data_IF_578944972536
#
_entry.id   IF_578944972536
#
_cell.length_a   1.000
_cell.length_b   1.000
_cell.length_c   1.000
_cell.angle_alpha   90.00
_cell.angle_beta   90.00
_cell.angle_gamma   90.00
#
_symmetry.space_group_name_H-M   'P 1'
#
loop_
_entity.id
_entity.type
_entity.pdbx_description
1 polymer ?
#
# COMPACT_ATOMS: atom_id res chain seq x y z
N UNK A 1 -4.28 36.43 -31.70
CA UNK A 1 -2.51 36.52 -30.93
C UNK A 1 -3.59 35.66 -29.88
N UNK A 2 -3.53 34.07 -29.80
CA UNK A 2 -4.28 33.17 -28.50
C UNK A 2 -3.53 32.12 -28.79
N UNK A 3 -2.73 32.12 -27.47
CA UNK A 3 -1.69 30.75 -27.16
C UNK A 3 -2.54 29.92 -25.91
N UNK A 4 -2.95 28.63 -26.26
CA UNK A 4 -2.51 27.55 -25.44
C UNK A 4 -2.91 27.41 -24.39
N UNK A 5 -3.99 27.40 -24.14
CA UNK A 5 -4.75 27.55 -22.28
C UNK A 5 -4.45 25.74 -22.12
N UNK A 6 -4.80 25.03 -23.13
CA UNK A 6 -5.14 23.41 -23.17
C UNK A 6 -3.94 22.54 -23.20
N UNK A 7 -2.63 23.28 -23.83
CA UNK A 7 -1.30 22.64 -23.87
C UNK A 7 -0.64 22.51 -22.52
N UNK A 8 -0.94 23.50 -21.84
CA UNK A 8 -0.01 24.15 -20.47
C UNK A 8 -0.92 23.00 -19.44
N UNK A 9 -1.79 23.37 -19.40
CA UNK A 9 -2.95 22.19 -18.36
C UNK A 9 -2.42 20.50 -17.94
N UNK A 10 -2.45 20.60 -19.47
CA UNK A 10 -1.83 19.09 -19.67
C UNK A 10 -0.33 18.37 -18.92
N UNK A 11 0.68 19.06 -19.48
CA UNK A 11 2.04 19.19 -19.35
C UNK A 11 2.28 20.18 -17.36
N UNK A 12 1.20 20.47 -17.17
CA UNK A 12 1.62 21.09 -16.19
C UNK A 12 0.44 19.42 -15.15
N UNK A 13 -0.44 19.12 -15.35
CA UNK A 13 -0.87 17.91 -14.71
C UNK A 13 -0.22 16.16 -14.89
N UNK A 14 0.37 16.15 -15.57
CA UNK A 14 1.66 15.23 -15.89
C UNK A 14 2.33 14.96 -14.88
N UNK A 15 3.30 16.44 -15.07
CA UNK A 15 4.67 16.81 -14.18
C UNK A 15 4.14 16.68 -12.56
N UNK A 16 3.17 17.14 -11.96
CA UNK A 16 2.37 16.99 -10.99
C UNK A 16 1.69 15.43 -10.54
N UNK A 17 1.67 14.91 -11.53
CA UNK A 17 1.16 13.13 -11.56
C UNK A 17 3.15 12.66 -10.93
N UNK A 18 3.79 13.07 -12.01
CA UNK A 18 5.35 11.98 -11.93
C UNK A 18 5.97 12.77 -10.37
N UNK A 19 6.14 14.09 -9.79
CA UNK A 19 6.52 14.35 -8.91
C UNK A 19 5.97 13.82 -7.66
N UNK A 20 4.91 13.28 -7.37
CA UNK A 20 3.83 12.64 -6.53
C UNK A 20 4.14 11.29 -6.65
N UNK A 21 4.55 10.43 -7.69
CA UNK A 21 5.27 9.27 -7.61
C UNK A 21 6.61 9.27 -7.05
N UNK A 22 7.42 9.88 -7.37
CA UNK A 22 9.08 10.12 -7.00
C UNK A 22 8.96 10.38 -5.62
N UNK A 23 7.49 10.90 -4.68
CA UNK A 23 7.49 11.10 -3.51
C UNK A 23 7.20 9.97 -3.25
N UNK A 24 6.34 9.21 -3.54
CA UNK A 24 5.80 7.95 -2.66
C UNK A 24 6.79 6.63 -2.70
N UNK A 25 7.85 7.28 -3.93
CA UNK A 25 9.09 6.15 -3.72
C UNK A 25 10.23 6.31 -3.07
N UNK A 26 10.38 7.82 -2.83
CA UNK A 26 11.16 8.16 -2.08
C UNK A 26 10.59 7.79 -0.46
N UNK A 27 9.56 7.89 -0.36
CA UNK A 27 8.77 7.71 1.39
C UNK A 27 8.79 5.89 1.23
N UNK A 28 8.57 5.25 0.29
CA UNK A 28 8.87 3.94 0.31
C UNK A 28 10.37 3.16 0.87
N UNK A 29 11.17 4.03 -0.14
CA UNK A 29 13.15 4.00 0.26
C UNK A 29 13.07 4.02 1.96
N UNK A 30 12.28 5.22 2.74
CA UNK A 30 12.22 5.49 3.83
C UNK A 30 12.21 4.90 4.55
N UNK A 31 11.13 4.05 4.58
CA UNK A 31 10.09 3.14 5.12
C UNK A 31 11.11 1.91 5.32
N UNK A 32 11.29 1.27 4.01
CA UNK A 32 12.24 0.29 3.97
C UNK A 32 13.90 0.21 4.67
N UNK A 33 14.23 1.35 5.06
CA UNK A 33 15.61 1.54 5.28
C UNK A 33 15.04 1.42 6.99
N UNK A 34 13.82 1.70 7.57
CA UNK A 34 13.42 1.53 8.70
C UNK A 34 13.45 0.01 9.11
N UNK A 35 12.47 -0.49 8.22
CA UNK A 35 12.71 -2.36 8.32
C UNK A 35 14.03 -2.72 8.33
N UNK A 36 15.00 -2.55 7.39
CA UNK A 36 16.19 -3.28 7.62
C UNK A 36 17.01 -3.14 9.07
N UNK A 37 17.10 -1.83 9.56
CA UNK A 37 17.56 -1.26 10.40
C UNK A 37 16.68 -2.19 11.48
N UNK A 38 15.11 -2.52 11.59
CA UNK A 38 14.56 -2.97 12.73
C UNK A 38 15.01 -4.76 12.37
N UNK A 39 14.97 -5.20 11.07
CA UNK A 39 15.78 -6.65 10.78
C UNK A 39 17.63 -6.87 11.33
N UNK A 40 18.04 -5.54 11.00
CA UNK A 40 19.15 -5.80 11.66
C UNK A 40 19.63 -6.06 13.04
N UNK A 41 18.66 -5.88 14.19
CA UNK A 41 18.54 -6.05 15.65
C UNK A 41 17.71 -7.50 15.97
N UNK A 42 16.70 -7.50 14.97
CA UNK A 42 16.03 -8.95 15.63
C UNK A 42 16.66 -10.35 14.76
N UNK A 43 17.25 -10.11 13.38
CA UNK A 43 17.95 -11.35 12.79
C UNK A 43 17.01 -11.63 12.19
N UNK A 44 17.76 -12.87 10.43
CA UNK A 44 16.32 -12.96 9.56
C UNK A 44 15.98 -13.95 10.07
N UNK A 45 14.66 -14.15 9.96
CA UNK A 45 13.80 -15.56 10.39
C UNK A 45 14.70 -16.72 9.21
N UNK A 46 14.96 -17.84 10.08
CA UNK A 46 15.43 -18.83 8.82
C UNK A 46 14.13 -19.46 8.25
N UNK A 47 13.92 -19.99 7.48
CA UNK A 47 12.62 -20.74 6.58
C UNK A 47 12.48 -21.87 7.33
N UNK A 48 11.15 -21.75 8.17
CA UNK A 48 10.50 -22.55 8.82
C UNK A 48 9.38 -22.83 8.42
N UNK A 49 8.79 -24.05 8.31
CA UNK A 49 6.86 -24.16 8.40
C UNK A 49 5.90 -23.46 10.06
N UNK A 50 7.02 -23.61 10.91
CA UNK A 50 5.98 -23.57 12.61
C UNK A 50 5.80 -22.32 12.57
N UNK A 51 4.21 -22.17 12.32
CA UNK A 51 3.00 -20.83 12.79
C UNK A 51 3.64 -19.99 14.26
N UNK A 52 4.60 -20.37 15.38
CA UNK A 52 4.40 -19.84 16.20
C UNK A 52 5.82 -19.14 15.88
N UNK A 53 6.95 -19.92 15.54
CA UNK A 53 8.15 -19.05 14.94
C UNK A 53 7.84 -18.21 13.92
N UNK A 54 6.82 -17.99 13.06
CA UNK A 54 6.88 -16.87 12.57
C UNK A 54 5.76 -15.77 12.81
N UNK A 55 5.16 -16.37 14.21
CA UNK A 55 4.57 -15.16 14.35
C UNK A 55 5.27 -14.31 15.64
N UNK A 56 5.60 -15.01 16.41
CA UNK A 56 6.86 -14.33 17.29
C UNK A 56 8.05 -13.53 16.74
N UNK A 57 8.13 -14.07 15.40
CA UNK A 57 9.71 -13.48 15.13
C UNK A 57 8.41 -11.58 13.74
N UNK A 58 7.46 -12.08 13.38
CA UNK A 58 6.54 -10.73 12.81
C UNK A 58 5.92 -10.08 13.66
N UNK A 59 6.29 -10.35 15.41
CA UNK A 59 5.30 -9.68 16.60
C UNK A 59 7.39 -8.58 16.98
N UNK A 60 8.36 -9.36 17.17
CA UNK A 60 9.13 -8.78 17.50
C UNK A 60 9.54 -7.85 15.98
N UNK A 61 9.86 -8.09 14.97
CA UNK A 61 10.04 -6.87 13.69
C UNK A 61 8.94 -5.85 13.86
N UNK A 62 7.78 -6.50 14.03
CA UNK A 62 6.38 -5.31 14.38
C UNK A 62 6.81 -4.20 15.51
N UNK A 63 7.46 -4.86 16.69
CA UNK A 63 8.14 -3.73 17.83
C UNK A 63 8.44 -3.02 17.37
N UNK A 64 9.91 -3.29 16.84
CA UNK A 64 10.84 -2.38 16.76
C UNK A 64 10.92 -1.27 15.49
N UNK A 65 9.61 -2.07 14.51
CA UNK A 65 9.21 -1.02 13.18
C UNK A 65 8.16 0.36 13.83
N UNK A 66 7.24 -0.25 14.94
CA UNK A 66 6.61 0.58 15.55
C UNK A 66 7.71 1.84 16.45
N UNK A 67 8.75 1.73 17.33
CA UNK A 67 9.71 1.80 17.95
C UNK A 67 9.80 3.11 17.31
N UNK A 68 10.67 2.79 15.73
CA UNK A 68 11.31 3.45 15.43
C UNK A 68 10.42 4.26 14.21
N UNK A 69 9.10 4.44 14.25
CA UNK A 69 7.71 5.10 13.40
C UNK A 69 6.58 5.60 14.83
N UNK A 70 7.58 6.09 15.88
CA UNK A 70 6.76 6.82 16.89
C UNK A 70 6.41 8.00 16.29
N UNK A 71 4.91 8.25 16.38
CA UNK A 71 4.00 9.80 15.82
C UNK A 71 3.59 9.23 14.37
N UNK A 72 3.91 8.37 13.72
CA UNK A 72 3.47 8.30 12.37
C UNK A 72 1.84 7.91 12.17
N UNK A 73 1.27 8.46 11.28
CA UNK A 73 -0.21 8.81 10.67
C UNK A 73 -0.75 8.32 9.76
N UNK A 74 -1.53 7.93 9.27
CA UNK A 74 -1.94 8.07 8.08
C UNK A 74 -1.97 8.70 7.01
N UNK A 75 -1.46 8.59 5.84
CA UNK A 75 -1.13 9.42 5.02
C UNK A 75 0.47 10.26 5.23
N UNK A 76 1.03 9.34 5.92
CA UNK A 76 2.33 9.46 5.76
C UNK A 76 3.31 8.90 4.61
N UNK A 77 2.57 7.54 3.87
CA UNK A 77 3.14 7.49 2.49
C UNK A 77 2.04 7.61 1.45
N UNK A 78 0.58 6.93 1.62
CA UNK A 78 -0.32 8.21 0.85
C UNK A 78 -0.65 9.16 1.14
N UNK A 79 0.24 10.40 1.00
CA UNK A 79 -0.19 11.77 0.97
C UNK A 79 -1.38 11.80 0.11
N UNK A 80 -2.27 12.79 0.62
CA UNK A 80 -3.49 13.69 0.00
C UNK A 80 -2.76 13.65 -1.56
N UNK A 81 -2.05 13.87 -2.03
CA UNK A 81 -1.36 14.36 -3.98
C UNK A 81 -1.25 13.10 -4.03
N UNK A 82 -0.16 11.95 -3.42
CA UNK A 82 -0.30 10.64 -3.30
C UNK A 82 -1.70 9.46 -3.81
N UNK A 83 -2.37 10.16 -3.05
CA UNK A 83 -3.67 9.34 -3.03
C UNK A 83 -4.30 9.53 -4.01
N UNK A 84 -4.36 11.18 -4.31
CA UNK A 84 -5.09 11.02 -5.71
C UNK A 84 -4.42 10.54 -6.66
N UNK A 85 -3.16 10.45 -7.07
CA UNK A 85 -2.73 9.64 -8.26
C UNK A 85 -3.18 8.06 -8.23
N UNK A 86 -3.16 7.59 -6.79
CA UNK A 86 -3.76 6.23 -7.30
C UNK A 86 -4.90 5.95 -7.18
N UNK A 87 -5.94 6.75 -6.58
CA UNK A 87 -7.24 7.06 -6.75
C UNK A 87 -8.05 6.69 -8.36
N UNK A 88 -6.74 7.56 -9.14
CA UNK A 88 -7.10 7.64 -10.77
C UNK A 88 -6.64 6.16 -11.16
N UNK A 89 -5.16 5.61 -10.81
CA UNK A 89 -4.71 4.77 -11.35
C UNK A 89 -5.73 3.19 -11.09
N UNK A 90 -6.23 3.24 -9.85
CA UNK A 90 -7.17 2.43 -9.26
C UNK A 90 -8.40 2.90 -10.20
N UNK A 91 -9.24 3.70 -10.68
CA UNK A 91 -10.00 3.67 -11.08
C UNK A 91 -9.89 3.96 -12.66
N UNK A 92 -9.05 3.62 -13.40
CA UNK A 92 -8.23 2.96 -14.73
C UNK A 92 -8.60 1.71 -14.74
N UNK A 93 -7.83 0.59 -13.77
CA UNK A 93 -8.05 -0.47 -13.71
C UNK A 93 -9.37 -1.36 -13.07
N UNK A 94 -10.00 -0.45 -12.35
CA UNK A 94 -11.42 -0.97 -12.38
C UNK A 94 -12.59 -0.32 -13.33
N UNK A 95 -12.37 0.69 -13.96
CA UNK A 95 -13.15 0.90 -15.31
C UNK A 95 -13.39 1.04 -16.80
N UNK A 96 -11.89 0.08 -16.73
CA UNK A 96 -11.68 -0.09 -18.48
C UNK A 96 -12.60 -1.31 -18.71
N UNK A 97 -12.24 -2.36 -19.80
CA UNK A 97 -12.66 -3.80 -20.27
C UNK A 97 -12.67 -4.45 -19.42
N UNK A 98 -11.63 -4.90 -18.54
CA UNK A 98 -12.11 -5.85 -17.29
C UNK A 98 -12.57 -5.03 -16.05
N UNK A 99 -13.55 -3.88 -16.10
CA UNK A 99 -14.35 -3.80 -15.07
C UNK A 99 -15.12 -5.00 -15.05
N UNK A 100 -15.63 -5.85 -15.24
CA UNK A 100 -16.96 -6.60 -14.56
C UNK A 100 -16.03 -7.52 -13.63
N UNK A 101 -14.60 -7.78 -14.64
CA UNK A 101 -14.12 -9.21 -13.70
C UNK A 101 -13.30 -8.57 -12.52
N UNK A 102 -12.57 -7.31 -12.84
CA UNK A 102 -12.14 -6.99 -11.68
C UNK A 102 -13.50 -6.36 -10.64
N UNK A 103 -14.55 -5.81 -10.56
CA UNK A 103 -15.79 -6.25 -9.50
C UNK A 103 -16.20 -7.19 -9.31
N UNK A 104 -16.21 -8.15 -10.09
CA UNK A 104 -16.30 -9.19 -9.72
C UNK A 104 -15.22 -10.59 -8.91
N UNK A 105 -14.59 -9.53 -8.99
CA UNK A 105 -13.09 -10.54 -7.90
C UNK A 105 -13.44 -9.32 -6.74
N UNK A 106 -13.95 -8.15 -7.18
CA UNK A 106 -13.83 -7.27 -5.85
C UNK A 106 -14.78 -7.74 -4.50
N UNK A 107 -16.19 -8.46 -5.52
CA UNK A 107 -17.28 -8.62 -4.94
C UNK A 107 -17.51 -10.01 -4.05
N UNK A 108 -16.55 -11.04 -4.81
CA UNK A 108 -16.76 -12.02 -3.84
C UNK A 108 -16.01 -12.15 -2.86
N UNK A 109 -15.62 -10.67 -1.97
CA UNK A 109 -14.84 -9.85 -0.66
C UNK A 109 -16.55 -9.95 0.15
N UNK A 110 -16.43 -10.44 1.04
CA UNK A 110 -17.41 -10.03 1.87
C UNK A 110 -17.35 -8.82 2.70
N UNK A 111 -18.05 -7.86 2.60
CA UNK A 111 -17.77 -6.30 3.16
C UNK A 111 -17.21 -6.43 4.25
N UNK A 112 -16.06 -6.65 5.27
CA UNK A 112 -15.39 -6.71 6.30
C UNK A 112 -14.60 -5.30 6.60
N UNK A 113 -15.73 -4.94 7.59
CA UNK A 113 -15.53 -3.42 8.16
C UNK A 113 -14.75 -3.18 9.06
N UNK A 114 -13.08 -3.72 8.74
CA UNK A 114 -11.97 -3.56 9.68
C UNK A 114 -11.89 -2.10 10.32
N UNK A 115 -11.36 -1.95 11.33
CA UNK A 115 -10.49 -0.61 11.63
C UNK A 115 -9.07 -1.19 11.32
N UNK A 116 -9.04 -0.04 10.36
CA UNK A 116 -7.58 0.10 9.73
C UNK A 116 -6.81 0.89 10.35
N UNK A 117 -5.38 0.54 10.90
CA UNK A 117 -4.59 1.90 12.16
C UNK A 117 -3.57 1.45 11.82
N UNK A 118 -2.53 2.83 11.36
CA UNK A 118 -1.14 2.48 10.52
C UNK A 118 -0.55 2.26 11.90
N UNK A 119 0.53 1.37 11.86
CA UNK A 119 1.32 0.69 12.72
C UNK A 119 0.84 -0.29 13.93
N UNK A 120 -0.31 -0.87 13.40
CA UNK A 120 -1.29 -1.78 14.05
C UNK A 120 -1.06 -3.32 12.84
N UNK A 121 -0.89 -4.04 13.82
CA UNK A 121 -0.97 -5.45 13.09
C UNK A 121 -2.17 -5.54 11.63
N UNK A 122 -1.87 -6.33 10.82
CA UNK A 122 -2.75 -6.43 9.77
C UNK A 122 -4.08 -7.65 9.92
N UNK A 123 -5.60 -7.20 10.10
CA UNK A 123 -6.10 -8.28 10.65
C UNK A 123 -6.25 -9.89 10.23
N UNK A 124 -5.68 -10.98 11.25
CA UNK A 124 -5.76 -12.35 10.53
C UNK A 124 -7.19 -12.81 10.47
N UNK A 125 -8.34 -12.00 10.33
CA UNK A 125 -9.85 -12.33 10.25
C UNK A 125 -10.35 -11.79 8.48
N UNK A 126 -9.18 -10.96 8.46
CA UNK A 126 -9.23 -10.69 6.44
C UNK A 126 -8.58 -11.50 6.61
N UNK A 127 -9.10 -12.76 5.26
CA UNK A 127 -8.64 -13.70 4.17
C UNK A 127 -7.42 -12.66 3.53
N UNK A 128 -5.94 -13.17 3.12
CA UNK A 128 -5.03 -12.64 2.43
C UNK A 128 -5.47 -12.72 1.04
N UNK A 129 -6.55 -11.98 0.77
CA UNK A 129 -7.30 -11.95 -0.80
C UNK A 129 -5.90 -11.17 -1.61
N UNK A 130 -5.80 -12.02 -2.61
CA UNK A 130 -4.89 -11.56 -3.79
C UNK A 130 -5.32 -10.43 -4.26
N UNK A 131 -5.15 -9.17 -4.05
CA UNK A 131 -5.18 -7.89 -4.67
C UNK A 131 -5.09 -8.37 -6.35
N UNK A 132 -6.20 -8.09 -7.43
CA UNK A 132 -6.55 -8.68 -8.59
C UNK A 132 -4.87 -8.66 -9.24
N UNK A 133 -4.23 -9.74 -10.34
CA UNK A 133 -3.22 -9.27 -10.90
C UNK A 133 -3.51 -7.36 -11.95
N UNK A 134 -4.57 -7.32 -12.64
CA UNK A 134 -5.66 -6.46 -13.72
C UNK A 134 -5.01 -5.24 -12.66
N UNK A 135 -5.22 -5.15 -10.91
CA UNK A 135 -5.22 -4.37 -10.16
C UNK A 135 -3.69 -3.68 -9.83
N UNK A 136 -2.92 -4.57 -9.73
CA UNK A 136 -1.34 -4.31 -9.69
C UNK A 136 -0.77 -4.32 -11.10
N UNK A 137 -1.12 -4.33 -11.96
CA UNK A 137 -0.23 -3.85 -13.40
C UNK A 137 -0.31 -3.04 -13.12
N UNK A 138 -1.13 -1.54 -12.76
CA UNK A 138 -1.15 -0.72 -13.05
C UNK A 138 -0.69 0.74 -11.58
N UNK A 139 -0.13 0.24 -10.41
CA UNK A 139 0.35 0.47 -9.10
C UNK A 139 1.62 0.46 -9.44
N UNK A 140 2.26 1.53 -9.27
CA UNK A 140 3.79 1.32 -8.65
C UNK A 140 4.16 0.15 -7.88
N UNK A 141 5.34 -0.43 -8.61
CA UNK A 141 6.29 -1.80 -7.72
C UNK A 141 6.33 -1.38 -6.22
N UNK A 142 6.43 -2.07 -6.01
CA UNK A 142 7.02 -2.57 -4.18
C UNK A 142 8.25 -3.00 -4.67
N UNK A 143 8.58 -2.63 -2.99
CA UNK A 143 10.60 -3.84 -2.77
C UNK A 143 9.45 -5.19 -2.06
N UNK A 144 10.59 -6.02 -1.86
CA UNK A 144 9.75 -7.43 -1.42
C UNK A 144 8.70 -7.41 -0.11
N UNK A 145 9.74 -6.31 0.72
CA UNK A 145 9.32 -5.90 2.33
C UNK A 145 8.03 -5.72 1.92
N UNK A 146 7.16 -5.32 0.88
CA UNK A 146 5.65 -4.72 1.48
C UNK A 146 5.14 -5.22 -0.15
N UNK A 147 3.80 -5.53 0.42
CA UNK A 147 2.97 -5.22 -0.55
C UNK A 147 1.47 -4.40 -0.27
N UNK A 148 0.65 -4.53 -1.33
CA UNK A 148 -0.82 -3.82 -1.62
C UNK A 148 -1.69 -4.77 -1.19
N UNK A 149 -2.82 -4.54 -0.56
CA UNK A 149 -4.07 -5.22 0.14
C UNK A 149 -5.15 -4.72 -0.63
N UNK A 150 -6.33 -4.95 -0.67
CA UNK A 150 -7.31 -4.45 -0.57
C UNK A 150 -7.89 -4.77 0.53
N UNK A 151 -8.98 -3.76 1.63
CA UNK A 151 -9.66 -4.21 1.97
C UNK A 151 -10.79 -3.38 2.35
N UNK A 152 -12.28 -4.28 1.64
CA UNK A 152 -13.69 -3.50 1.54
C UNK A 152 -12.53 -2.67 0.59
N UNK A 153 -13.26 -1.15 0.47
CA UNK A 153 -12.63 0.10 -0.43
C UNK A 153 -11.33 0.83 0.21
N UNK A 154 -10.57 0.15 0.97
CA UNK A 154 -9.14 0.71 0.90
C UNK A 154 -8.49 -0.02 0.73
N UNK A 155 -6.95 0.39 0.07
CA UNK A 155 -5.64 0.06 -0.33
C UNK A 155 -4.88 0.45 0.75
N UNK A 156 -4.48 -1.40 1.39
CA UNK A 156 -3.78 -1.18 2.44
C UNK A 156 -2.13 -1.15 2.02
N UNK A 157 -1.06 -0.91 2.45
CA UNK A 157 0.33 -1.11 2.54
C UNK A 157 0.67 -1.66 3.69
N UNK A 158 0.97 -2.94 3.25
CA UNK A 158 1.09 -3.75 4.25
C UNK A 158 2.97 -4.26 4.32
N UNK A 159 3.54 -4.56 5.32
CA UNK A 159 4.77 -5.04 5.70
C UNK A 159 4.61 -6.47 5.78
N UNK A 160 5.05 -7.49 4.82
CA UNK A 160 5.23 -8.86 4.75
C UNK A 160 6.01 -9.78 6.10
N UNK A 161 7.00 -8.79 5.81
CA UNK A 161 7.57 -9.51 7.39
C UNK A 161 7.58 -9.54 8.45
N UNK A 162 6.56 -8.18 8.85
CA UNK A 162 5.90 -7.59 10.38
C UNK A 162 4.67 -7.87 10.44
N UNK A 163 3.66 -8.36 9.53
CA UNK A 163 2.70 -8.55 9.69
C UNK A 163 1.89 -7.15 9.90
N UNK A 164 2.45 -6.00 9.10
CA UNK A 164 2.58 -4.56 9.97
C UNK A 164 1.74 -3.67 8.81
N UNK A 165 0.58 -2.56 9.29
CA UNK A 165 0.14 -1.99 8.35
C UNK A 165 0.52 -0.47 7.90
N UNK A 166 1.56 -0.43 6.94
CA UNK A 166 2.48 0.79 6.91
C UNK A 166 2.12 1.95 6.70
N UNK A 167 0.97 2.12 5.91
CA UNK A 167 -0.28 2.94 5.56
C UNK A 167 -1.15 2.66 4.97
N UNK A 168 -2.55 3.65 4.65
CA UNK A 168 -3.45 2.87 3.92
C UNK A 168 -4.24 4.02 3.41
N UNK A 169 -4.92 3.70 2.06
CA UNK A 169 -5.63 4.62 1.63
C UNK A 169 -6.97 4.29 1.28
N UNK A 170 -8.26 5.27 2.49
CA UNK A 170 -9.35 4.88 2.61
C UNK A 170 -9.90 5.62 1.35
N UNK A 171 -11.01 4.53 0.92
CA UNK A 171 -11.75 4.67 -0.40
C UNK A 171 -10.98 5.12 -1.70
N UNK A 172 -10.26 4.03 -1.71
CA UNK A 172 -8.70 4.28 -3.34
C UNK A 172 -9.78 3.08 -4.44
N UNK A 173 -11.11 2.79 -3.85
CA UNK A 173 -11.59 1.85 -4.90
C UNK A 173 -13.33 2.39 -5.17
N UNK A 174 -13.54 2.68 -6.52
CA UNK A 174 -14.79 3.15 -6.70
C UNK A 174 -16.32 2.19 -6.22
#
# INVERSE_FOLDING_TARGET
MWRNAAAILTCAALAHGANALDEFQRRIADYVKVHEQAQSSTGKLKPTTSAARIADHEQELASRIREAREGVVEGNIFTARTGKVFRRLLAHATGGRDATTVHQSLRRSEPVVVPLRVNEAYPERVPLQTTPPSVLQYLPKLPPQLEYRVVGRALVLRDTGANLIVDFLPNALP
#
